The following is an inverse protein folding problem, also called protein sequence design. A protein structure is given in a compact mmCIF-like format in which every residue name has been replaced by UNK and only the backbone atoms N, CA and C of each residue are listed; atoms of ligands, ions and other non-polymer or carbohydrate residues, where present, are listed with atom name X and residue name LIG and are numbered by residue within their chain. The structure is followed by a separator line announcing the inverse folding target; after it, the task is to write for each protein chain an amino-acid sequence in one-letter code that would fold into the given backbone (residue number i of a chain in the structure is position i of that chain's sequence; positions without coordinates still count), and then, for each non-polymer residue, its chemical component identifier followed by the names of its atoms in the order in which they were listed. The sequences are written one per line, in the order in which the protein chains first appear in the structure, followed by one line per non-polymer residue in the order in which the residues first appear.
data_IF_807453689808
#
_entry.id   IF_807453689808
#
_cell.length_a   1.000
_cell.length_b   1.000
_cell.length_c   1.000
_cell.angle_alpha   90.00
_cell.angle_beta   90.00
_cell.angle_gamma   90.00
#
_symmetry.space_group_name_H-M   'P 1'
#
loop_
_entity.id
_entity.type
_entity.pdbx_description
1 polymer ?
#
# COMPACT_ATOMS: atom_id res chain seq x y z
N UNK A 1 2.46 8.35 -11.65
CA UNK A 1 3.50 7.51 -12.63
C UNK A 1 3.21 7.35 -13.69
N UNK A 2 3.43 7.60 -14.66
CA UNK A 2 2.50 7.70 -16.42
C UNK A 2 2.46 6.57 -16.69
N UNK A 3 3.33 5.51 -16.33
CA UNK A 3 3.59 4.08 -17.45
C UNK A 3 2.81 2.66 -16.55
N UNK A 4 2.93 3.08 -15.47
CA UNK A 4 2.16 1.51 -14.69
C UNK A 4 1.69 1.74 -13.54
N UNK A 5 -0.06 0.98 -13.67
CA UNK A 5 -1.34 1.18 -12.80
C UNK A 5 -0.85 0.41 -10.97
N UNK A 6 -1.43 1.17 -10.38
CA UNK A 6 -0.63 0.75 -8.94
C UNK A 6 -1.11 -0.44 -8.83
N UNK A 7 -2.73 -0.54 -9.32
CA UNK A 7 -3.10 -1.74 -8.89
C UNK A 7 -2.79 -2.98 -9.74
N UNK A 8 -2.19 -3.07 -10.94
CA UNK A 8 -2.08 -3.82 -11.97
C UNK A 8 -0.59 -4.12 -11.05
N UNK A 9 0.20 -3.32 -10.36
CA UNK A 9 1.73 -3.66 -9.58
C UNK A 9 0.84 -4.76 -8.49
N UNK A 10 -0.23 -4.17 -7.23
CA UNK A 10 -0.57 -5.05 -6.32
C UNK A 10 -0.99 -6.23 -7.42
N UNK A 11 -1.89 -6.68 -8.11
CA UNK A 11 -1.84 -8.08 -8.39
C UNK A 11 -0.98 -8.99 -8.87
N UNK A 12 0.19 -8.29 -9.39
CA UNK A 12 1.24 -9.08 -9.64
C UNK A 12 2.36 -9.80 -8.63
N UNK A 13 2.33 -8.75 -7.69
CA UNK A 13 2.51 -9.15 -6.00
C UNK A 13 2.32 -9.99 -5.51
N UNK A 14 0.75 -9.66 -5.70
CA UNK A 14 0.14 -10.83 -4.76
C UNK A 14 0.09 -12.32 -5.43
N UNK A 15 0.05 -12.31 -6.79
CA UNK A 15 -0.03 -13.59 -7.78
C UNK A 15 1.25 -14.08 -7.64
N UNK A 16 2.57 -13.23 -7.32
CA UNK A 16 3.82 -14.11 -7.15
C UNK A 16 3.63 -14.67 -6.06
N UNK A 17 4.33 -16.44 -5.92
CA UNK A 17 4.30 -17.38 -4.57
C UNK A 17 5.77 -16.59 -3.85
N UNK A 18 6.87 -15.98 -4.16
CA UNK A 18 7.48 -15.55 -3.47
C UNK A 18 7.36 -14.22 -2.89
N UNK A 19 6.46 -13.20 -3.61
CA UNK A 19 6.55 -11.80 -3.03
C UNK A 19 4.95 -11.83 -2.11
N UNK A 20 3.97 -12.59 -2.44
CA UNK A 20 2.90 -12.41 -1.60
C UNK A 20 2.60 -12.02 -0.27
N UNK A 21 3.52 -12.55 0.15
CA UNK A 21 3.90 -12.14 1.86
C UNK A 21 3.71 -10.53 1.58
N UNK A 22 4.05 -9.80 1.02
CA UNK A 22 4.84 -8.69 0.93
C UNK A 22 3.90 -7.46 1.39
N UNK A 23 3.68 -7.10 3.04
CA UNK A 23 3.01 -6.37 3.47
C UNK A 23 2.82 -5.11 2.14
N UNK A 24 1.56 -4.36 1.54
CA UNK A 24 1.66 -3.35 0.79
C UNK A 24 0.33 -2.57 1.41
N UNK A 25 0.54 -1.22 1.22
CA UNK A 25 0.07 -0.25 2.07
C UNK A 25 -0.55 0.71 0.11
N UNK A 26 -1.69 0.78 -0.25
CA UNK A 26 -1.81 1.61 -1.36
C UNK A 26 -1.97 3.01 -1.02
N UNK A 27 -1.12 4.07 -1.74
CA UNK A 27 -1.08 5.25 -1.31
C UNK A 27 -1.73 5.72 -3.11
N UNK A 28 -3.17 6.73 -2.84
CA UNK A 28 -3.50 7.15 -4.02
C UNK A 28 -4.52 8.26 -4.11
N UNK A 29 -5.00 8.98 -5.06
CA UNK A 29 -5.65 9.98 -4.78
C UNK A 29 -7.28 9.54 -4.61
N UNK A 30 -7.82 8.82 -4.86
CA UNK A 30 -9.33 8.39 -5.13
C UNK A 30 -9.59 7.87 -3.22
N UNK A 31 -11.10 8.07 -3.52
CA UNK A 31 -11.51 7.76 -1.99
C UNK A 31 -12.97 6.89 -2.40
N UNK A 32 -13.22 6.15 -3.92
CA UNK A 32 -13.88 5.66 -4.33
C UNK A 32 -14.27 4.02 -3.55
N UNK A 33 -14.96 3.82 -2.77
CA UNK A 33 -15.35 2.63 -1.71
C UNK A 33 -15.14 1.86 -2.33
N UNK A 34 -15.32 1.22 -3.57
CA UNK A 34 -15.44 0.45 -5.03
C UNK A 34 -13.93 -0.12 -5.06
N UNK A 35 -12.84 1.05 -5.39
CA UNK A 35 -11.49 0.75 -5.49
C UNK A 35 -10.81 0.31 -4.10
N UNK A 36 -11.06 1.10 -3.04
CA UNK A 36 -10.83 0.58 -1.44
C UNK A 36 -11.05 -0.91 -1.42
N UNK A 37 -12.18 -1.17 -1.62
CA UNK A 37 -12.78 -3.02 -1.53
C UNK A 37 -11.58 -3.69 -2.61
N UNK A 38 -11.77 -3.45 -3.63
CA UNK A 38 -10.88 -4.45 -4.97
C UNK A 38 -9.70 -4.33 -4.19
N UNK A 39 -8.74 -2.94 -4.04
CA UNK A 39 -7.75 -2.80 -3.51
C UNK A 39 -7.50 -4.30 -2.26
N UNK A 40 -8.42 -4.12 -1.26
CA UNK A 40 -8.02 -5.54 -0.49
C UNK A 40 -8.60 -6.65 -0.88
N UNK A 41 -9.89 -6.67 -2.04
CA UNK A 41 -10.01 -8.03 -2.43
C UNK A 41 -8.65 -8.68 -3.07
N UNK A 42 -7.82 -7.90 -3.37
CA UNK A 42 -6.68 -8.36 -4.46
C UNK A 42 -5.24 -8.47 -3.57
N UNK A 43 -5.70 -8.24 -1.82
CA UNK A 43 -4.57 -8.59 -0.93
C UNK A 43 -3.56 -7.42 -0.56
N UNK A 44 -4.49 -5.99 -0.55
CA UNK A 44 -3.19 -5.22 -0.40
C UNK A 44 -3.61 -4.95 1.52
N UNK A 45 -2.89 -4.56 2.35
CA UNK A 45 -3.06 -4.78 3.57
C UNK A 45 -3.71 -3.03 4.42
N UNK A 46 -3.25 -2.08 3.83
CA UNK A 46 -3.65 -0.58 4.26
C UNK A 46 -3.78 0.05 2.70
N UNK A 47 -4.73 1.03 2.67
CA UNK A 47 -4.83 2.00 1.92
C UNK A 47 -5.06 3.61 2.30
N UNK A 48 -4.18 4.10 1.34
CA UNK A 48 -4.62 5.33 2.38
C UNK A 48 -4.61 6.22 1.16
N UNK A 49 -5.86 7.26 1.40
CA UNK A 49 -5.98 8.73 0.11
C UNK A 49 -5.24 9.57 0.38
N UNK A 50 -4.42 10.00 -0.52
CA UNK A 50 -3.54 11.00 -0.12
C UNK A 50 -3.87 12.12 0.15
N UNK A 51 -3.66 13.09 1.21
CA UNK A 51 -4.00 14.28 1.63
C UNK A 51 -3.22 15.19 0.41
N UNK A 52 -4.37 16.27 -0.02
CA UNK A 52 -4.56 17.24 -0.91
C UNK A 52 -4.14 18.24 -0.80
N UNK A 53 -3.99 18.52 0.56
CA UNK A 53 -3.66 19.37 1.44
C UNK A 53 -2.09 19.28 1.87
N UNK A 54 -1.04 20.39 1.87
CA UNK A 54 0.10 19.92 2.10
C UNK A 54 0.35 19.70 3.70
N UNK A 55 0.54 20.49 4.32
CA UNK A 55 0.06 20.11 5.58
C UNK A 55 -0.29 18.88 6.45
N UNK A 56 -1.46 18.49 6.00
CA UNK A 56 -1.91 17.48 6.63
C UNK A 56 -1.24 16.40 5.41
N UNK A 57 -0.46 16.60 4.43
CA UNK A 57 0.39 15.61 3.78
C UNK A 57 1.71 15.47 4.61
N UNK A 58 1.99 16.08 5.23
CA UNK A 58 3.24 15.96 5.75
C UNK A 58 2.84 15.43 7.37
N UNK A 59 1.89 15.92 7.93
CA UNK A 59 1.61 15.08 9.03
C UNK A 59 1.35 13.91 9.47
N UNK A 60 0.17 13.37 7.92
CA UNK A 60 -0.19 11.82 7.47
C UNK A 60 1.07 11.05 7.32
N UNK A 61 2.12 11.28 6.65
CA UNK A 61 3.60 11.01 6.26
C UNK A 61 4.22 10.61 7.40
N UNK A 62 4.07 11.32 8.48
CA UNK A 62 4.79 10.87 9.71
C UNK A 62 4.01 10.61 10.53
N UNK A 63 3.04 10.33 10.06
CA UNK A 63 2.33 9.10 11.16
C UNK A 63 2.43 8.11 10.55
N UNK A 64 2.37 7.88 8.98
CA UNK A 64 2.71 6.28 8.23
C UNK A 64 4.03 6.12 8.81
N UNK A 65 4.95 6.71 8.42
CA UNK A 65 6.30 6.83 9.41
C UNK A 65 6.39 5.85 10.43
N UNK A 66 5.83 6.65 11.67
CA UNK A 66 5.74 5.92 13.22
C UNK A 66 4.93 4.63 12.78
N UNK A 67 4.32 4.63 12.09
CA UNK A 67 3.17 2.99 12.24
C UNK A 67 4.28 2.12 11.57
N UNK A 68 4.83 2.43 10.46
CA UNK A 68 5.77 1.86 9.61
C UNK A 68 6.99 1.24 10.65
N UNK A 69 7.58 1.85 11.38
CA UNK A 69 8.82 1.49 12.53
C UNK A 69 7.99 0.75 12.89
N UNK A 70 6.94 0.24 13.36
CA UNK A 70 6.01 -0.56 14.46
C UNK A 70 6.04 -2.14 13.85
N UNK A 71 5.89 -2.01 12.33
CA UNK A 71 5.46 -2.91 11.92
C UNK A 71 5.95 -4.02 11.94
N UNK A 72 5.80 -5.15 11.89
CA UNK A 72 6.87 -6.55 11.83
C UNK A 72 6.23 -7.31 10.68
N UNK A 73 7.08 -7.13 9.79
CA UNK A 73 6.90 -7.90 8.68
C UNK A 73 7.36 -9.52 8.19
N UNK A 74 6.59 -10.07 7.31
CA UNK A 74 7.01 -11.49 7.25
C UNK A 74 8.72 -11.66 6.83
N UNK A 75 9.15 -12.64 7.17
CA UNK A 75 10.75 -13.19 6.18
C UNK A 75 9.93 -13.51 5.06
N UNK A 76 11.01 -12.84 3.77
CA UNK A 76 10.67 -12.98 1.96
C UNK A 76 11.87 -13.27 1.81
N UNK A 77 11.92 -14.78 1.55
CA UNK A 77 13.33 -15.34 0.22
C UNK A 77 14.31 -15.41 1.35
N UNK A 78 14.74 -15.02 2.43
CA UNK A 78 15.53 -15.11 3.21
C UNK A 78 16.02 -13.83 4.33
N UNK A 79 15.54 -12.56 3.20
CA UNK A 79 15.11 -11.81 3.71
C UNK A 79 14.14 -10.71 4.81
N UNK A 80 14.36 -10.37 5.94
CA UNK A 80 13.51 -9.79 6.86
C UNK A 80 12.21 -8.77 5.46
#
# INVERSE_FOLDING_TARGET
MPKVDGIEVLRRLKSDPQLRKLPVIMLTTTDDPREIQRCHLLGCNSYIVKPVDYDKFAEAIKQLGMFVSLVQVPEINGMP
#
